data_IF_698934867667
#
_entry.id   IF_698934867667
#
_cell.length_a   1.000
_cell.length_b   1.000
_cell.length_c   1.000
_cell.angle_alpha   90.00
_cell.angle_beta   90.00
_cell.angle_gamma   90.00
#
_symmetry.space_group_name_H-M   'P 1'
#
loop_
_entity.id
_entity.type
_entity.pdbx_description
1 polymer ?
#
# COMPACT_ATOMS: atom_id res chain seq x y z
N UNK A 1 -8.67 22.84 1.40
CA UNK A 1 -10.18 22.06 1.94
C UNK A 1 -9.68 22.15 3.61
N UNK A 2 -10.46 21.67 3.75
CA UNK A 2 -10.09 21.38 5.48
C UNK A 2 -9.24 21.01 5.87
N UNK A 3 -8.56 19.61 5.17
CA UNK A 3 -7.72 18.60 5.22
C UNK A 3 -6.31 19.07 4.56
N UNK A 4 -6.11 20.15 3.64
CA UNK A 4 -4.93 20.56 2.83
C UNK A 4 -4.31 21.57 4.45
N UNK A 5 -4.80 21.98 5.55
CA UNK A 5 -4.05 22.19 6.90
C UNK A 5 -3.97 21.70 7.64
N UNK A 6 -4.46 20.55 7.59
CA UNK A 6 -4.24 19.57 8.77
C UNK A 6 -2.75 19.05 8.63
N UNK A 7 -2.16 19.38 10.19
CA UNK A 7 -1.10 19.20 10.48
C UNK A 7 -0.69 17.68 11.55
N UNK A 8 -1.46 17.22 11.93
CA UNK A 8 -1.87 16.71 13.54
C UNK A 8 -2.58 15.82 13.53
N UNK A 9 -2.15 14.85 14.03
CA UNK A 9 -3.48 13.71 14.39
C UNK A 9 -4.83 13.97 14.87
N UNK A 10 -4.55 15.18 16.13
CA UNK A 10 -5.31 15.84 17.32
C UNK A 10 -6.61 17.20 16.28
N UNK A 11 -5.96 17.42 15.38
CA UNK A 11 -6.73 17.97 14.37
C UNK A 11 -7.28 17.53 13.59
N UNK A 12 -6.78 16.12 12.82
CA UNK A 12 -7.32 15.15 11.89
C UNK A 12 -8.86 14.63 12.59
N UNK A 13 -8.41 13.64 14.33
CA UNK A 13 -9.41 13.49 14.94
C UNK A 13 -10.62 14.55 15.53
N UNK A 14 -10.56 15.67 15.44
CA UNK A 14 -11.48 16.82 15.83
C UNK A 14 -12.15 17.04 14.32
N UNK A 15 -11.83 17.29 12.91
CA UNK A 15 -12.46 16.89 11.72
C UNK A 15 -13.58 15.47 11.96
N UNK A 16 -12.74 14.52 11.95
CA UNK A 16 -13.61 13.15 11.41
C UNK A 16 -14.56 13.17 12.61
N UNK A 17 -14.16 13.32 13.86
CA UNK A 17 -15.46 13.77 14.98
C UNK A 17 -16.27 14.64 14.23
N UNK A 18 -16.11 15.78 13.54
CA UNK A 18 -16.98 16.37 13.36
C UNK A 18 -18.03 15.99 11.99
N UNK A 19 -17.18 15.15 11.21
CA UNK A 19 -17.48 14.98 9.68
C UNK A 19 -19.00 13.88 10.30
N UNK A 20 -18.62 12.81 11.43
CA UNK A 20 -19.29 11.98 12.12
C UNK A 20 -20.80 12.56 12.66
N UNK A 21 -20.69 13.60 13.29
CA UNK A 21 -21.72 14.18 14.14
C UNK A 21 -22.60 15.10 13.18
N UNK A 22 -22.17 15.49 11.97
CA UNK A 22 -23.03 16.19 10.66
C UNK A 22 -23.17 14.97 9.80
N UNK A 23 -22.75 13.31 10.24
CA UNK A 23 -23.89 12.69 9.35
C UNK A 23 -22.77 12.56 7.86
N UNK A 24 -21.63 12.90 7.37
CA UNK A 24 -21.12 12.90 6.52
C UNK A 24 -20.28 11.49 6.81
N UNK A 25 -20.70 10.69 7.10
CA UNK A 25 -19.48 9.28 7.57
C UNK A 25 -19.67 8.65 5.87
N UNK A 26 -20.38 8.61 5.04
CA UNK A 26 -20.64 7.84 3.90
C UNK A 26 -19.88 8.30 2.90
N UNK A 27 -18.89 9.91 2.82
CA UNK A 27 -18.39 10.04 2.07
C UNK A 27 -16.99 9.63 1.80
N UNK A 28 -16.58 8.42 0.76
CA UNK A 28 -15.66 7.61 0.60
C UNK A 28 -13.88 8.75 0.18
N UNK A 29 -14.83 10.47 -0.63
CA UNK A 29 -13.63 11.27 -1.08
C UNK A 29 -12.65 11.77 0.50
N UNK A 30 -14.05 11.78 1.88
CA UNK A 30 -13.30 11.92 3.01
C UNK A 30 -12.50 11.26 3.58
N UNK A 31 -13.03 9.73 3.49
CA UNK A 31 -12.39 8.77 4.30
C UNK A 31 -10.94 8.42 3.81
N UNK A 32 -10.79 8.84 2.40
CA UNK A 32 -9.58 8.69 1.39
C UNK A 32 -8.73 9.48 1.89
N UNK A 33 -8.88 11.02 2.31
CA UNK A 33 -8.45 11.77 2.85
C UNK A 33 -7.77 11.68 3.95
N UNK A 34 -9.01 11.57 5.21
CA UNK A 34 -8.38 10.93 6.53
C UNK A 34 -7.09 9.74 6.64
N UNK A 35 -7.23 8.17 6.03
CA UNK A 35 -6.27 7.41 5.56
C UNK A 35 -5.38 7.95 5.31
N UNK A 36 -5.52 8.33 4.01
CA UNK A 36 -4.20 9.06 2.87
C UNK A 36 -3.00 9.84 3.77
N UNK A 37 -3.44 11.28 5.38
CA UNK A 37 -3.04 11.78 6.45
C UNK A 37 -2.43 10.59 6.89
N UNK A 38 -3.46 9.77 7.13
CA UNK A 38 -2.31 8.66 8.50
C UNK A 38 -1.61 7.94 8.08
N UNK A 39 -2.01 7.40 6.69
CA UNK A 39 -0.28 6.75 5.91
C UNK A 39 1.14 6.84 5.38
N UNK A 40 0.54 8.27 5.24
CA UNK A 40 1.28 9.18 4.31
C UNK A 40 1.92 9.94 5.13
N UNK A 41 1.81 11.00 6.24
CA UNK A 41 1.97 11.80 6.99
C UNK A 41 3.28 11.43 7.94
N UNK A 42 4.28 11.98 8.27
CA UNK A 42 5.42 11.92 9.33
C UNK A 42 4.52 11.75 10.65
N UNK A 43 3.64 12.45 10.83
CA UNK A 43 3.03 12.31 12.23
C UNK A 43 1.10 11.20 11.70
N UNK A 44 1.64 10.27 11.29
CA UNK A 44 0.49 9.47 10.56
C UNK A 44 0.72 8.26 11.56
N UNK A 45 -0.91 7.69 12.02
CA UNK A 45 -1.03 7.07 12.88
C UNK A 45 -1.74 5.63 12.21
N UNK A 46 -0.88 4.50 11.91
CA UNK A 46 -1.14 3.24 11.33
C UNK A 46 -2.38 2.21 11.57
N UNK A 47 -2.86 2.54 13.22
CA UNK A 47 -3.88 2.01 13.82
C UNK A 47 -5.15 2.48 13.41
N UNK A 48 -5.12 3.94 13.68
CA UNK A 48 -6.32 5.10 13.17
C UNK A 48 -7.13 4.69 11.46
N UNK A 49 -5.37 4.44 10.93
CA UNK A 49 -5.96 4.35 9.47
C UNK A 49 -6.44 2.72 9.18
N UNK A 50 -6.14 1.86 10.02
CA UNK A 50 -7.13 0.68 10.21
C UNK A 50 -8.68 0.58 10.51
N UNK A 51 -9.13 1.41 11.64
CA UNK A 51 -9.87 1.82 12.16
C UNK A 51 -10.78 2.22 11.47
N UNK A 52 -10.09 3.25 10.93
CA UNK A 52 -11.47 4.05 9.63
C UNK A 52 -11.76 2.87 8.46
N UNK A 53 -10.58 2.72 7.97
CA UNK A 53 -10.77 1.45 6.79
C UNK A 53 -11.67 0.43 7.15
N UNK A 54 -11.66 0.21 8.23
CA UNK A 54 -13.02 -1.56 8.76
C UNK A 54 -14.48 -0.68 8.38
N UNK A 55 -14.22 0.86 8.62
CA UNK A 55 -15.84 1.30 8.49
C UNK A 55 -16.06 1.09 6.92
N UNK A 56 -15.30 1.61 6.12
CA UNK A 56 -15.61 1.32 4.80
C UNK A 56 -15.89 -0.19 3.88
N UNK A 57 -17.13 -0.15 3.84
CA UNK A 57 -17.75 -1.83 3.40
C UNK A 57 -17.24 -1.87 1.78
N UNK A 58 -17.30 -1.36 0.94
CA UNK A 58 -16.13 -1.16 -0.42
C UNK A 58 -15.12 -0.26 -0.58
N UNK A 59 -13.55 -0.79 0.11
CA UNK A 59 -13.12 0.33 -0.46
C UNK A 59 -12.75 0.36 -1.98
N UNK A 60 -12.33 1.61 -2.54
CA UNK A 60 -11.63 1.94 -3.91
C UNK A 60 -10.16 1.94 -3.98
N UNK A 61 -10.06 0.90 -5.38
CA UNK A 61 -8.76 0.85 -5.43
C UNK A 61 -7.57 1.94 -4.61
N UNK A 62 -7.76 2.73 -4.86
CA UNK A 62 -6.75 4.10 -4.04
C UNK A 62 -6.66 4.02 -2.65
N UNK A 63 -7.70 3.58 -2.40
CA UNK A 63 -7.81 3.46 -0.35
C UNK A 63 -6.65 2.03 -0.36
N UNK A 64 -7.02 0.92 -0.76
CA UNK A 64 -6.16 -0.72 -1.13
C UNK A 64 -4.69 0.13 -1.02
N UNK A 65 -4.36 0.76 -2.26
CA UNK A 65 -2.62 1.19 -2.22
C UNK A 65 -2.20 1.93 -1.45
N UNK A 66 -3.31 2.98 -0.87
CA UNK A 66 -2.97 3.70 0.29
C UNK A 66 -2.41 2.96 1.63
N UNK A 67 -3.18 2.13 1.98
CA UNK A 67 -2.89 0.97 2.78
C UNK A 67 -1.85 0.16 2.93
N UNK A 68 -2.30 -0.39 1.77
CA UNK A 68 -0.59 -0.96 1.26
C UNK A 68 0.88 0.08 1.40
N UNK A 69 0.75 1.31 0.86
CA UNK A 69 1.99 1.73 0.81
C UNK A 69 2.05 2.43 1.97
N UNK A 70 1.30 2.78 3.30
CA UNK A 70 1.32 2.92 4.55
C UNK A 70 2.01 1.82 5.60
N UNK A 71 1.69 0.91 4.97
CA UNK A 71 2.23 -0.41 6.05
C UNK A 71 3.62 -0.95 5.04
N UNK A 72 4.03 -0.77 4.18
CA UNK A 72 5.10 -0.49 3.45
C UNK A 72 6.24 0.38 3.88
N UNK A 73 6.16 1.33 4.93
CA UNK A 73 7.16 2.28 5.31
C UNK A 73 7.17 1.81 6.82
N UNK A 74 6.46 1.49 7.56
CA UNK A 74 6.82 0.86 9.34
C UNK A 74 7.83 -0.41 9.38
N UNK A 75 8.92 -0.18 7.99
CA UNK A 75 9.50 -1.87 8.09
C UNK A 75 9.16 -2.80 7.97
N UNK A 76 7.42 -3.14 8.10
CA UNK A 76 7.10 -4.34 8.51
C UNK A 76 6.16 -4.58 7.08
N UNK A 77 7.15 -5.49 6.23
CA UNK A 77 6.27 -5.60 4.92
C UNK A 77 5.40 -7.09 4.94
N UNK A 78 5.46 -7.67 5.94
CA UNK A 78 4.09 -8.58 6.56
C UNK A 78 2.68 -7.70 6.58
N UNK A 79 2.60 -6.99 6.95
CA UNK A 79 1.37 -5.91 6.85
C UNK A 79 0.91 -5.53 5.34
N UNK A 80 1.87 -5.07 4.81
CA UNK A 80 1.45 -4.54 3.00
C UNK A 80 0.76 -5.48 2.72
N UNK A 81 1.68 -7.10 2.83
CA UNK A 81 1.06 -8.65 2.02
C UNK A 81 -0.18 -8.86 2.71
N UNK A 82 -0.11 -8.53 4.03
CA UNK A 82 -1.60 -8.76 4.63
C UNK A 82 -2.92 -8.41 3.81
N UNK A 83 -2.34 -6.76 3.59
CA UNK A 83 -3.55 -6.14 2.73
C UNK A 83 -3.92 -6.42 1.53
N UNK A 84 -2.94 -7.00 1.12
CA UNK A 84 -2.68 -7.67 -0.44
C UNK A 84 -3.64 -8.85 -0.50
N UNK A 85 -3.65 -9.64 0.05
CA UNK A 85 -4.20 -10.84 0.69
C UNK A 85 -5.66 -10.59 0.87
N UNK A 86 -5.67 -9.61 1.68
CA UNK A 86 -7.64 -8.94 2.35
C UNK A 86 -7.93 -8.59 0.57
N UNK A 87 -7.27 -7.73 -0.20
CA UNK A 87 -7.75 -7.37 -0.98
C UNK A 87 -7.93 -8.01 -2.76
N UNK A 88 -7.51 -9.20 -2.44
CA UNK A 88 -7.60 -10.64 -3.22
C UNK A 88 -8.65 -11.15 -3.15
N UNK A 89 -9.29 -10.99 -1.77
CA UNK A 89 -10.67 -12.40 -0.81
C UNK A 89 -11.56 -11.14 -0.86
N UNK A 90 -11.77 -9.63 -1.15
CA UNK A 90 -12.50 -9.08 -1.80
C UNK A 90 -12.37 -8.94 -3.49
N UNK A 91 -11.83 -10.05 -4.10
CA UNK A 91 -12.74 -10.04 -5.67
C UNK A 91 -11.42 -8.17 -6.29
N UNK A 92 -11.08 -7.48 -5.28
CA UNK A 92 -10.32 -6.10 -5.81
C UNK A 92 -8.76 -6.73 -6.75
N UNK A 93 -8.66 -6.23 -7.75
CA UNK A 93 -7.67 -6.69 -8.63
C UNK A 93 -6.29 -5.54 -8.60
N UNK A 94 -5.15 -5.73 -7.87
CA UNK A 94 -4.20 -4.93 -7.75
C UNK A 94 -4.18 -4.37 -9.39
N UNK A 95 -3.09 -2.87 -9.13
CA UNK A 95 -2.47 -2.39 -10.23
C UNK A 95 -0.90 -2.46 -9.91
N UNK A 96 -0.47 -1.72 -11.18
CA UNK A 96 0.68 -1.45 -11.31
C UNK A 96 1.54 -0.36 -9.80
N UNK A 97 0.73 0.12 -8.79
CA UNK A 97 0.97 0.87 -8.19
C UNK A 97 0.93 0.07 -7.51
N UNK A 98 0.61 -1.19 -6.40
CA UNK A 98 0.17 -2.40 -5.47
C UNK A 98 1.59 -3.13 -5.27
N UNK A 99 2.33 -3.59 -6.53
CA UNK A 99 3.25 -4.01 -6.32
C UNK A 99 4.62 -3.72 -6.35
N UNK A 100 5.07 -2.21 -6.47
CA UNK A 100 6.24 -1.48 -5.68
C UNK A 100 5.79 -1.28 -4.36
N UNK A 101 4.67 -1.10 -3.85
CA UNK A 101 4.88 -1.03 -1.93
C UNK A 101 4.93 -2.16 -1.72
N UNK A 102 4.72 -3.40 -2.10
CA UNK A 102 4.86 -4.58 -1.90
C UNK A 102 6.19 -5.50 -1.58
N UNK A 103 6.69 -4.87 -3.07
CA UNK A 103 8.19 -5.68 -2.64
C UNK A 103 9.12 -4.35 -1.88
N UNK A 104 8.62 -3.65 -1.62
CA UNK A 104 9.32 -2.89 -0.73
C UNK A 104 9.67 -3.31 0.26
N UNK A 105 10.96 -3.26 1.47
CA UNK A 105 11.34 -4.03 2.53
C UNK A 105 11.69 -5.14 2.79
N UNK A 106 11.60 -6.29 1.86
CA UNK A 106 12.20 -7.70 1.86
C UNK A 106 13.58 -7.21 1.83
N UNK A 107 14.19 -8.45 2.87
CA UNK A 107 15.74 -8.31 2.79
C UNK A 107 15.82 -9.18 3.38
N UNK A 108 17.12 -9.93 2.58
CA UNK A 108 17.71 -11.38 3.00
C UNK A 108 16.76 -12.60 2.86
N UNK A 109 16.63 -13.76 3.21
CA UNK A 109 16.45 -14.85 2.89
C UNK A 109 15.02 -15.00 3.14
N UNK A 110 14.09 -14.31 4.20
CA UNK A 110 12.77 -14.19 4.12
C UNK A 110 12.17 -13.16 2.95
N UNK A 111 12.56 -12.61 2.74
CA UNK A 111 12.19 -11.58 1.67
C UNK A 111 12.11 -12.12 0.37
N UNK A 112 13.35 -13.41 -0.14
CA UNK A 112 13.00 -13.50 -1.25
C UNK A 112 11.73 -14.65 -1.84
N UNK A 113 11.40 -15.49 -0.71
CA UNK A 113 10.35 -16.57 -1.50
C UNK A 113 8.98 -15.63 -1.31
N UNK A 114 8.75 -14.85 -0.47
CA UNK A 114 7.56 -13.79 -0.64
C UNK A 114 7.84 -12.80 -1.84
N UNK A 115 9.06 -12.46 -2.33
CA UNK A 115 9.32 -11.70 -3.06
C UNK A 115 8.68 -12.68 -4.76
N UNK A 116 9.62 -13.65 -4.75
CA UNK A 116 9.24 -14.32 -5.55
C UNK A 116 7.49 -15.13 -5.98
N UNK A 117 7.03 -14.96 -4.89
CA UNK A 117 5.33 -14.85 -4.78
C UNK A 117 5.03 -13.82 -5.30
N UNK A 118 5.12 -12.60 -5.07
CA UNK A 118 5.11 -11.78 -5.69
C UNK A 118 5.18 -11.32 -6.79
N UNK A 119 6.22 -11.74 -7.19
CA UNK A 119 6.85 -11.77 -9.07
C UNK A 119 5.67 -12.22 -9.63
N UNK A 120 5.68 -13.67 -9.14
CA UNK A 120 4.74 -14.25 -9.77
C UNK A 120 3.05 -13.70 -10.22
N UNK A 121 3.05 -13.03 -9.09
CA UNK A 121 1.63 -12.60 -9.39
C UNK A 121 1.76 -11.17 -10.24
N UNK A 122 3.06 -10.40 -9.93
CA UNK A 122 3.13 -9.38 -11.49
C UNK A 122 2.84 -9.93 -12.64
N UNK A 123 3.39 -11.43 -12.83
CA UNK A 123 3.07 -11.94 -14.09
C UNK A 123 1.98 -12.50 -14.52
N UNK A 124 1.18 -13.02 -13.72
CA UNK A 124 -0.20 -13.61 -13.69
C UNK A 124 -1.43 -11.78 -13.69
N UNK A 125 -1.11 -10.74 -13.35
CA UNK A 125 -1.78 -9.92 -13.96
C UNK A 125 -1.58 -8.63 -14.52
N UNK A 126 0.06 -9.54 -15.47
CA UNK A 126 0.28 -8.46 -16.63
C UNK A 126 0.61 -7.24 -16.62
N UNK A 127 1.59 -6.94 -15.38
CA UNK A 127 2.60 -6.24 -15.23
C UNK A 127 3.98 -6.16 -15.32
N UNK A 128 4.65 -7.31 -16.04
CA UNK A 128 6.18 -7.60 -15.70
C UNK A 128 6.97 -6.35 -17.10
N UNK A 129 5.77 -5.49 -18.09
CA UNK A 129 6.77 -4.59 -18.75
C UNK A 129 6.24 -3.60 -18.50
N UNK A 130 6.07 -3.31 -16.69
CA UNK A 130 5.42 -1.65 -16.60
C UNK A 130 6.99 -1.53 -15.44
N UNK A 131 7.95 -0.72 -16.18
CA UNK A 131 8.74 0.18 -15.59
C UNK A 131 9.18 -0.15 -13.98
N UNK A 132 7.72 1.26 -13.47
CA UNK A 132 7.61 0.76 -11.92
C UNK A 132 8.25 -0.20 -11.40
N UNK A 133 7.66 -1.41 -11.67
CA UNK A 133 6.85 -2.56 -11.08
C UNK A 133 8.28 -3.91 -11.05
N UNK A 134 9.26 -3.41 -12.84
CA UNK A 134 10.19 -4.08 -12.80
C UNK A 134 11.34 -3.31 -12.11
N UNK A 135 12.02 -2.21 -12.13
CA UNK A 135 12.40 -1.34 -11.36
C UNK A 135 12.38 -1.84 -9.78
N UNK A 136 11.13 -1.94 -9.04
CA UNK A 136 11.11 -2.51 -7.99
C UNK A 136 11.35 -3.56 -8.16
N UNK A 137 11.03 -4.99 -8.91
CA UNK A 137 11.67 -6.32 -8.62
C UNK A 137 13.00 -6.44 -8.79
N UNK A 138 14.09 -5.43 -9.46
CA UNK A 138 15.13 -5.46 -9.43
C UNK A 138 15.97 -4.84 -8.37
N UNK A 139 15.51 -4.01 -7.62
CA UNK A 139 15.71 -3.73 -6.44
C UNK A 139 15.78 -4.82 -5.43
N UNK A 140 14.33 -5.30 -5.26
CA UNK A 140 14.44 -6.66 -4.21
C UNK A 140 14.76 -7.77 -4.15
N UNK A 141 15.09 -7.94 -5.69
CA UNK A 141 16.42 -9.60 -6.16
C UNK A 141 18.00 -8.87 -5.73
N UNK A 142 18.21 -7.50 -6.04
CA UNK A 142 19.47 -7.19 -6.07
C UNK A 142 19.61 -7.27 -4.16
N UNK A 143 18.48 -6.91 -3.17
CA UNK A 143 18.87 -6.96 -1.67
C UNK A 143 18.70 -8.54 -1.26
N UNK A 144 17.94 -9.10 -1.91
CA UNK A 144 18.09 -10.59 -1.63
C UNK A 144 19.39 -11.14 -2.07
N UNK A 145 20.39 -10.91 -2.71
CA UNK A 145 21.63 -11.71 -3.28
C UNK A 145 21.36 -12.45 -4.60
N UNK A 146 20.35 -11.82 -5.16
CA UNK A 146 20.19 -12.67 -6.39
C UNK A 146 20.08 -11.87 -7.92
N UNK A 147 21.28 -11.71 -7.83
CA UNK A 147 21.79 -10.84 -8.86
C UNK A 147 21.20 -11.37 -10.72
N UNK A 148 21.38 -12.27 -11.04
CA UNK A 148 21.27 -12.82 -12.35
C UNK A 148 19.62 -12.57 -12.85
N UNK A 149 18.95 -13.10 -11.25
CA UNK A 149 17.46 -12.55 -11.30
C UNK A 149 17.29 -11.52 -11.75
N UNK A 150 17.94 -10.46 -11.01
CA UNK A 150 17.82 -8.80 -10.98
C UNK A 150 18.52 -8.04 -12.62
N UNK A 151 19.22 -9.15 -12.63
CA UNK A 151 20.01 -8.43 -14.67
C UNK A 151 18.30 -9.17 -15.46
N UNK A 152 18.67 -10.83 -15.42
CA UNK A 152 17.23 -11.23 -16.29
C UNK A 152 15.88 -10.14 -16.26
N UNK A 153 15.76 -9.12 -15.12
CA UNK A 153 14.37 -8.85 -15.30
C UNK A 153 14.56 -7.35 -15.93
N UNK A 154 16.20 -6.67 -15.69
CA UNK A 154 16.40 -5.43 -16.16
C UNK A 154 16.30 -5.90 -17.96
N UNK A 155 16.97 -6.66 -18.13
CA UNK A 155 17.11 -7.29 -19.92
C UNK A 155 15.70 -7.74 -20.60
N UNK A 156 14.59 -8.08 -19.83
CA UNK A 156 13.43 -7.94 -20.38
C UNK A 156 12.97 -6.39 -20.12
N UNK A 157 13.39 -5.24 -20.11
CA UNK A 157 12.62 -4.57 -20.20
C UNK A 157 13.01 -3.78 -21.50
#
# INVERSE_FOLDING_TARGET
>A
SLFESCKSMAQLKQIHSLTIRKGLTSDHIMLSKIIGFCCTHESGDMNYARLVFDTILEPNLFIWNTMIKGYSRIDCPKYAVSMYVEMLEKNVKPDHYTFPFLLKGFTRDIGLECGKGIHSHVHKFGFDSNVFVQNALIHMYSLCGQIEIARGVFDTS
#
